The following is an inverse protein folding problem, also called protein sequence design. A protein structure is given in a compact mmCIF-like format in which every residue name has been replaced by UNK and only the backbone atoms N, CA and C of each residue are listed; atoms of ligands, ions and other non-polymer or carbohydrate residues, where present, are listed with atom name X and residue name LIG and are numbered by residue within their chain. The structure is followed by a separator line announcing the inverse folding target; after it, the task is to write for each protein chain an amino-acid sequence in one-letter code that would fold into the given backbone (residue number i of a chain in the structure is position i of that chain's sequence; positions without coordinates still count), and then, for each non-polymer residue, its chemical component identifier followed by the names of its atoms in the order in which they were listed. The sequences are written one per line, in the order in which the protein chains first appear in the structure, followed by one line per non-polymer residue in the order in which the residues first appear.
data_IF_341996347131
#
_entry.id   IF_341996347131
#
_cell.length_a   1.000
_cell.length_b   1.000
_cell.length_c   1.000
_cell.angle_alpha   90.00
_cell.angle_beta   90.00
_cell.angle_gamma   90.00
#
_symmetry.space_group_name_H-M   'P 1'
#
loop_
_entity.id
_entity.type
_entity.pdbx_description
1 polymer ?
#
# COMPACT_ATOMS: atom_id res chain seq x y z
N UNK A 1 2.93 -20.87 -5.37
CA UNK A 1 3.73 -21.51 -4.03
C UNK A 1 5.04 -20.98 -3.65
N UNK A 2 5.63 -20.86 -4.84
CA UNK A 2 6.68 -20.25 -4.75
C UNK A 2 6.44 -18.32 -4.85
N UNK A 3 5.83 -17.88 -5.94
CA UNK A 3 5.54 -16.71 -5.89
C UNK A 3 5.12 -15.68 -3.99
N UNK A 4 4.62 -16.94 -3.13
CA UNK A 4 4.04 -16.19 -2.00
C UNK A 4 5.10 -16.47 -1.10
N UNK A 5 5.97 -17.87 -1.33
CA UNK A 5 7.45 -18.11 -0.68
C UNK A 5 8.46 -16.65 -0.73
N UNK A 6 8.36 -15.90 -2.15
CA UNK A 6 9.06 -15.04 -2.34
C UNK A 6 8.83 -13.55 -1.28
N UNK A 7 7.31 -13.56 -1.99
CA UNK A 7 6.57 -12.19 -1.20
C UNK A 7 7.32 -12.30 0.53
N UNK A 8 6.87 -13.63 1.33
CA UNK A 8 6.75 -13.49 2.38
C UNK A 8 8.34 -13.22 3.12
N UNK A 9 9.52 -13.82 2.28
CA UNK A 9 11.01 -13.50 2.69
C UNK A 9 11.35 -12.21 2.53
N UNK A 10 10.40 -11.95 1.47
CA UNK A 10 10.79 -10.41 0.96
C UNK A 10 10.56 -9.36 2.45
N UNK A 11 8.76 -9.91 2.87
CA UNK A 11 8.87 -9.01 3.49
C UNK A 11 9.33 -9.18 5.06
N UNK A 12 10.38 -10.48 5.34
CA UNK A 12 10.89 -10.59 6.43
C UNK A 12 11.95 -10.30 6.96
N UNK A 13 12.68 -9.69 5.54
CA UNK A 13 14.10 -8.81 5.07
C UNK A 13 14.20 -7.83 5.84
N UNK A 14 14.87 -7.06 6.83
CA UNK A 14 14.65 -6.02 7.38
C UNK A 14 15.02 -4.70 6.42
N UNK A 15 16.16 -4.80 5.49
CA UNK A 15 16.36 -3.91 4.71
C UNK A 15 15.63 -3.66 3.14
N UNK A 16 14.96 -4.89 3.04
CA UNK A 16 13.99 -4.34 2.11
C UNK A 16 12.61 -4.13 2.68
N UNK A 17 12.73 -4.47 3.79
CA UNK A 17 11.01 -3.60 4.59
C UNK A 17 11.30 -2.15 4.58
N UNK A 18 12.72 -1.74 4.76
CA UNK A 18 13.08 -0.19 4.36
C UNK A 18 12.60 0.52 3.40
N UNK A 19 13.43 -0.63 2.37
CA UNK A 19 13.07 0.51 0.95
C UNK A 19 11.92 0.06 0.82
N UNK A 20 10.93 -0.89 0.58
CA UNK A 20 9.77 -0.88 0.52
C UNK A 20 8.88 0.24 0.87
N UNK A 21 9.28 0.94 2.64
CA UNK A 21 8.34 1.81 3.20
C UNK A 21 9.13 3.06 3.01
N UNK A 22 10.02 3.08 2.53
CA UNK A 22 10.63 4.67 1.73
C UNK A 22 9.76 5.01 0.78
N UNK A 23 9.84 4.26 -0.49
CA UNK A 23 9.69 4.18 -1.72
C UNK A 23 7.56 4.44 -1.37
N UNK A 24 6.81 3.21 -0.55
CA UNK A 24 5.95 3.64 -0.77
C UNK A 24 5.31 4.54 -0.04
N UNK A 25 6.50 5.22 0.92
CA UNK A 25 6.05 6.63 1.54
C UNK A 25 5.86 7.84 0.59
N UNK A 26 7.35 7.87 0.00
CA UNK A 26 7.68 8.78 -0.90
C UNK A 26 6.22 8.77 -2.58
N UNK A 27 5.96 7.87 -2.39
CA UNK A 27 4.85 7.53 -3.47
C UNK A 27 3.49 7.92 -2.83
N UNK A 28 3.37 8.05 -1.33
CA UNK A 28 2.30 8.44 -0.90
C UNK A 28 2.34 9.91 -0.39
N UNK A 29 3.11 10.22 -0.65
CA UNK A 29 3.42 11.95 -0.53
C UNK A 29 3.41 12.46 -1.69
N UNK A 30 4.09 11.85 -2.44
CA UNK A 30 3.40 13.15 -4.01
C UNK A 30 2.05 12.58 -3.94
N UNK A 31 1.53 11.42 -4.00
CA UNK A 31 -0.59 11.45 -4.54
C UNK A 31 -0.70 12.21 -3.67
N UNK A 32 -0.81 12.31 -2.18
CA UNK A 32 -1.60 13.60 -1.43
C UNK A 32 -1.09 14.56 -2.06
N UNK A 33 -0.02 15.30 -2.61
CA UNK A 33 0.25 16.65 -2.53
C UNK A 33 -0.30 16.62 -4.47
N UNK A 34 -0.42 16.08 -4.98
CA UNK A 34 -1.36 16.16 -6.41
C UNK A 34 -2.74 16.29 -5.67
N UNK A 35 -3.42 15.44 -4.82
CA UNK A 35 -4.91 15.44 -5.08
C UNK A 35 -4.81 16.53 -4.13
N UNK A 36 -4.59 17.19 -3.04
CA UNK A 36 -4.73 18.56 -2.33
C UNK A 36 -4.37 19.71 -3.55
N UNK A 37 -3.45 19.64 -4.37
CA UNK A 37 -3.43 21.27 -5.28
C UNK A 37 -4.35 20.59 -6.27
N UNK A 38 -5.05 19.35 -6.30
CA UNK A 38 -6.48 19.67 -7.19
C UNK A 38 -8.10 20.09 -6.20
N UNK A 39 -7.28 20.50 -5.31
CA UNK A 39 -8.64 20.86 -3.84
C UNK A 39 -8.73 20.20 -3.40
N UNK A 40 -8.68 19.08 -3.32
CA UNK A 40 -9.26 17.81 -2.10
C UNK A 40 -8.85 17.92 -0.69
N UNK A 41 -9.63 18.09 0.32
CA UNK A 41 -9.10 18.43 1.39
C UNK A 41 -8.55 16.78 2.46
N UNK A 42 -7.54 17.62 3.09
CA UNK A 42 -6.70 16.17 3.21
C UNK A 42 -7.20 15.47 4.36
N UNK A 43 -7.71 15.56 5.35
CA UNK A 43 -8.48 14.80 6.17
C UNK A 43 -9.22 13.42 5.05
N UNK A 44 -10.31 14.08 4.58
CA UNK A 44 -10.92 13.44 3.72
C UNK A 44 -10.47 12.82 2.23
N UNK A 45 -8.91 12.87 1.93
CA UNK A 45 -7.84 12.39 1.25
C UNK A 45 -7.25 10.82 1.67
N UNK A 46 -7.57 11.55 3.26
CA UNK A 46 -6.11 10.05 3.88
C UNK A 46 -7.57 9.32 4.61
N UNK A 47 -8.61 9.50 4.73
CA UNK A 47 -9.60 8.69 5.49
C UNK A 47 -10.14 8.07 4.53
N UNK A 48 -10.25 8.30 2.74
CA UNK A 48 -10.43 7.42 1.62
C UNK A 48 -9.61 6.78 1.18
N UNK A 49 -8.14 6.81 1.15
CA UNK A 49 -7.24 6.15 1.15
C UNK A 49 -6.91 5.20 1.78
N UNK A 50 -7.15 5.24 3.08
CA UNK A 50 -7.38 4.14 3.90
C UNK A 50 -8.59 3.33 3.68
N UNK A 51 -9.29 3.69 3.44
CA UNK A 51 -10.57 2.61 3.20
C UNK A 51 -10.39 1.81 1.74
N UNK A 52 -9.87 2.70 0.65
CA UNK A 52 -9.20 1.72 -0.80
C UNK A 52 -8.10 0.80 -0.58
N UNK A 53 -7.33 1.26 0.37
CA UNK A 53 -5.93 0.44 1.14
C UNK A 53 -6.62 -0.85 2.02
N UNK A 54 -7.82 -0.47 2.18
CA UNK A 54 -8.25 -1.75 3.14
C UNK A 54 -8.94 -3.25 2.30
N UNK A 55 -9.63 -2.13 1.37
CA UNK A 55 -10.58 -2.93 0.54
C UNK A 55 -9.71 -3.46 -0.19
N UNK A 56 -8.26 -3.09 -0.54
CA UNK A 56 -7.48 -3.40 -1.66
C UNK A 56 -6.88 -4.94 -1.18
N UNK A 57 -6.58 -4.94 0.12
CA UNK A 57 -5.90 -5.86 1.29
C UNK A 57 -6.65 -7.15 1.26
N UNK A 58 -8.57 -6.78 1.50
CA UNK A 58 -9.45 -7.84 1.63
C UNK A 58 -9.70 -8.50 0.35
N UNK A 59 -9.45 -7.62 -0.83
CA UNK A 59 -9.75 -8.24 -2.14
C UNK A 59 -8.76 -9.08 -2.57
N UNK A 60 -7.15 -8.86 -1.97
CA UNK A 60 -5.94 -9.60 -2.35
C UNK A 60 -6.49 -11.10 -1.34
N UNK A 61 -6.73 -10.91 -0.12
CA UNK A 61 -6.91 -11.99 0.20
C UNK A 61 -7.72 -12.97 0.37
N UNK A 62 -8.84 -12.21 -0.14
CA UNK A 62 -9.71 -13.35 -0.95
C UNK A 62 -9.36 -14.06 -2.08
N UNK A 63 -8.39 -13.56 -3.24
CA UNK A 63 -7.79 -14.40 -4.09
C UNK A 63 -6.91 -15.35 -3.89
N UNK A 64 -6.03 -14.54 -2.96
CA UNK A 64 -5.04 -15.95 -2.19
C UNK A 64 -5.58 -16.79 -1.70
N UNK A 65 -6.96 -16.87 -1.01
CA UNK A 65 -7.88 -18.42 -0.39
C UNK A 65 -8.38 -18.43 -1.44
N UNK A 66 -8.83 -18.32 -2.52
CA UNK A 66 -9.73 -19.37 -3.14
C UNK A 66 -8.67 -19.87 -4.15
N UNK A 67 -7.35 -19.34 -4.33
CA UNK A 67 -6.42 -19.95 -5.36
C UNK A 67 -5.62 -21.41 -4.06
#
# INVERSE_FOLDING_TARGET
MKAIRLIMQAANDPCRALDREEVLASAFRDFVQRTLAAGWNEPEVALTLADIADDYVMALARRVAVN
#
